data_IF_306246726846
#
_entry.id   IF_306246726846
#
_cell.length_a   1.000
_cell.length_b   1.000
_cell.length_c   1.000
_cell.angle_alpha   90.00
_cell.angle_beta   90.00
_cell.angle_gamma   90.00
#
_symmetry.space_group_name_H-M   'P 1'
#
loop_
_entity.id
_entity.type
_entity.pdbx_description
1 polymer ?
#
# COMPACT_ATOMS: atom_id res chain seq x y z
N UNK A 1 0.39 -16.42 5.58
CA UNK A 1 1.56 -16.83 5.93
C UNK A 1 2.08 -16.66 4.03
N UNK A 2 1.32 -17.32 3.36
CA UNK A 2 1.60 -17.30 1.96
C UNK A 2 2.05 -16.15 1.27
N UNK A 3 1.13 -15.05 1.51
CA UNK A 3 1.01 -13.73 1.00
C UNK A 3 2.24 -12.67 1.13
N UNK A 4 2.82 -12.83 2.23
CA UNK A 4 4.26 -12.48 2.91
C UNK A 4 5.54 -13.33 2.41
N UNK A 5 5.46 -14.48 2.15
CA UNK A 5 6.16 -15.51 1.48
C UNK A 5 6.36 -14.89 -0.10
N UNK A 6 5.34 -14.79 -0.52
CA UNK A 6 5.38 -14.02 -2.20
C UNK A 6 5.79 -12.89 -1.99
N UNK A 7 5.84 -11.84 -1.13
CA UNK A 7 6.19 -10.88 -1.55
C UNK A 7 7.53 -10.62 -1.07
N UNK A 8 8.56 -11.51 -0.37
CA UNK A 8 9.95 -11.57 -0.05
C UNK A 8 10.56 -12.08 -1.37
N UNK A 9 9.38 -12.98 -2.10
CA UNK A 9 10.11 -13.71 -3.64
C UNK A 9 10.00 -12.98 -4.36
N UNK A 10 8.68 -12.63 -4.78
CA UNK A 10 8.89 -11.77 -6.07
C UNK A 10 9.40 -10.41 -5.74
N UNK A 11 9.38 -9.69 -4.80
CA UNK A 11 9.78 -8.49 -4.16
C UNK A 11 8.61 -7.40 -5.27
N UNK A 12 7.23 -7.31 -5.05
CA UNK A 12 6.44 -6.42 -5.90
C UNK A 12 6.92 -5.20 -5.56
N UNK A 13 6.52 -3.87 -6.46
CA UNK A 13 6.64 -2.78 -6.54
C UNK A 13 5.38 -2.34 -5.23
N UNK A 14 4.21 -3.05 -5.75
CA UNK A 14 2.82 -2.60 -5.23
C UNK A 14 2.06 -4.13 -5.06
N UNK A 15 1.45 -4.01 -3.56
CA UNK A 15 0.80 -4.94 -3.08
C UNK A 15 -0.94 -4.52 -2.70
N UNK A 16 -2.01 -4.83 -3.51
CA UNK A 16 -3.41 -4.53 -3.18
C UNK A 16 -3.41 -5.56 -1.71
N UNK A 17 -3.53 -5.35 -0.94
CA UNK A 17 -4.43 -5.75 0.36
C UNK A 17 -5.64 -5.67 0.91
N UNK A 18 -6.00 -6.81 0.80
CA UNK A 18 -7.69 -6.65 1.47
C UNK A 18 -7.88 -6.54 3.27
N UNK A 19 -8.30 -5.77 3.61
CA UNK A 19 -8.81 -5.74 4.93
C UNK A 19 -9.50 -6.49 5.20
N UNK A 20 -10.46 -7.05 4.87
CA UNK A 20 -11.68 -8.37 5.27
C UNK A 20 -10.87 -9.39 4.44
N UNK A 21 -9.76 -10.10 5.68
CA UNK A 21 -9.60 -11.47 5.45
C UNK A 21 -9.76 -12.35 6.57
N UNK A 22 -10.42 -14.07 6.36
CA UNK A 22 -10.56 -14.95 7.34
C UNK A 22 -9.36 -15.35 7.51
N UNK A 23 -8.87 -15.11 9.80
CA UNK A 23 -7.58 -15.61 9.75
C UNK A 23 -6.45 -14.83 10.25
N UNK A 24 -6.56 -14.04 9.45
CA UNK A 24 -5.35 -12.80 10.15
C UNK A 24 -6.32 -11.27 9.38
N UNK A 25 -6.14 -10.48 10.17
CA UNK A 25 -6.75 -8.93 9.99
C UNK A 25 -5.44 -8.43 8.88
N UNK A 26 -6.19 -7.58 8.28
CA UNK A 26 -5.24 -6.94 7.65
C UNK A 26 -4.63 -6.12 7.76
N UNK A 27 -4.96 -5.26 9.27
CA UNK A 27 -3.93 -4.15 9.89
C UNK A 27 -2.77 -4.96 10.56
N UNK A 28 -2.93 -6.74 10.68
CA UNK A 28 -1.97 -7.57 11.11
C UNK A 28 -0.42 -7.53 9.61
N UNK A 29 -1.41 -8.06 8.69
CA UNK A 29 -0.58 -8.35 7.54
C UNK A 29 -0.13 -6.81 6.76
N UNK A 30 -0.37 -6.10 7.27
CA UNK A 30 0.27 -4.35 6.15
C UNK A 30 1.41 -4.12 7.73
N UNK A 31 1.10 -4.53 8.81
CA UNK A 31 2.56 -4.41 9.58
C UNK A 31 3.38 -5.21 9.70
N UNK A 32 3.44 -6.04 9.40
CA UNK A 32 4.26 -7.38 8.96
C UNK A 32 4.70 -6.88 7.58
N UNK A 33 3.79 -6.43 6.85
CA UNK A 33 4.48 -6.15 5.44
C UNK A 33 5.85 -4.67 5.02
N UNK A 34 5.21 -3.93 6.32
CA UNK A 34 5.79 -2.74 6.77
C UNK A 34 7.07 -2.81 6.91
N UNK A 35 7.18 -3.86 7.88
CA UNK A 35 8.56 -4.44 8.47
C UNK A 35 9.63 -5.45 7.86
N UNK A 36 9.16 -6.27 6.93
CA UNK A 36 9.62 -7.16 5.97
C UNK A 36 10.38 -6.06 4.70
N UNK A 37 9.07 -5.80 4.16
CA UNK A 37 9.35 -4.88 2.92
C UNK A 37 9.09 -3.53 2.98
N UNK A 38 9.63 -2.76 3.30
CA UNK A 38 9.45 -1.37 3.54
C UNK A 38 9.61 -0.64 2.17
N UNK A 39 10.10 -0.77 0.89
CA UNK A 39 10.06 -0.37 0.08
C UNK A 39 8.89 -0.62 -0.82
N UNK A 40 7.99 -1.74 -0.47
CA UNK A 40 6.78 -2.26 -1.20
C UNK A 40 5.77 -1.21 -1.06
N UNK A 41 4.97 -0.59 -1.77
CA UNK A 41 3.93 0.14 -1.34
C UNK A 41 2.94 -1.07 -1.13
N UNK A 42 2.03 -0.88 0.06
CA UNK A 42 0.78 -1.61 0.49
C UNK A 42 -0.17 -0.61 -0.24
N UNK A 43 -1.41 -0.74 -1.03
CA UNK A 43 -2.58 0.06 -0.91
C UNK A 43 -3.35 -0.83 -0.27
N UNK A 44 -4.03 -0.30 0.29
CA UNK A 44 -5.27 -1.10 1.34
C UNK A 44 -6.86 -1.00 0.92
N UNK A 45 -7.53 -2.10 0.71
CA UNK A 45 -8.93 -2.44 0.32
C UNK A 45 -9.87 -2.31 1.27
N UNK A 46 -10.96 -2.24 1.14
CA UNK A 46 -12.28 -2.10 2.29
C UNK A 46 -13.22 -1.90 1.90
N UNK A 47 -14.20 -2.62 2.01
CA UNK A 47 -15.68 -2.93 1.75
C UNK A 47 -16.45 -1.88 2.55
N UNK A 48 -16.18 -2.19 3.91
CA UNK A 48 -16.95 -1.55 5.41
C UNK A 48 -15.65 -1.76 6.55
N UNK A 49 -15.18 -0.56 6.45
CA UNK A 49 -14.45 -0.34 8.16
C UNK A 49 -14.99 0.58 8.69
N UNK A 50 -15.75 0.46 9.53
CA UNK A 50 -16.35 1.54 10.69
C UNK A 50 -14.82 3.19 10.68
N UNK A 51 -15.64 4.03 10.09
CA UNK A 51 -14.77 5.20 9.43
C UNK A 51 -13.89 5.22 10.42
N UNK A 52 -14.27 5.32 11.49
CA UNK A 52 -13.33 5.44 13.27
C UNK A 52 -11.81 4.70 12.93
N UNK A 53 -11.75 3.67 11.80
CA UNK A 53 -10.71 2.76 12.39
C UNK A 53 -9.99 3.05 11.30
N UNK A 54 -10.12 3.20 10.33
CA UNK A 54 -9.20 3.52 8.92
C UNK A 54 -8.73 5.08 9.54
N UNK A 55 -9.82 5.93 9.76
CA UNK A 55 -9.45 7.11 10.27
C UNK A 55 -8.18 7.45 10.55
N UNK A 56 -8.24 6.67 11.87
CA UNK A 56 -7.46 6.61 13.47
C UNK A 56 -6.08 5.95 12.47
N UNK A 57 -6.30 4.99 11.65
CA UNK A 57 -4.56 4.19 11.35
C UNK A 57 -4.28 5.50 9.79
N UNK A 58 -5.23 5.76 9.35
CA UNK A 58 -4.46 6.80 8.27
C UNK A 58 -4.13 7.98 9.32
N UNK A 59 -4.22 8.51 10.84
CA UNK A 59 -4.21 9.61 11.10
C UNK A 59 -2.67 9.81 11.73
N UNK A 60 -2.68 7.82 12.13
CA UNK A 60 -1.15 7.64 13.12
C UNK A 60 -0.40 6.95 11.59
N UNK A 61 -0.49 7.18 10.35
CA UNK A 61 0.22 7.01 9.55
C UNK A 61 0.57 5.61 9.39
N UNK A 62 -0.52 4.68 9.81
CA UNK A 62 -0.07 3.29 9.66
C UNK A 62 -0.80 2.86 8.11
N UNK A 63 -2.12 3.29 7.39
CA UNK A 63 -2.42 3.57 6.45
C UNK A 63 -1.99 4.83 5.55
N UNK A 64 -1.38 4.58 4.23
CA UNK A 64 -1.21 6.06 3.67
C UNK A 64 -1.69 5.82 2.50
N UNK A 65 -1.79 4.29 1.42
CA UNK A 65 -2.85 4.30 0.03
C UNK A 65 -4.07 3.55 0.59
N UNK A 66 -5.57 3.83 0.26
CA UNK A 66 -6.67 3.28 0.48
C UNK A 66 -7.57 3.55 -0.58
N UNK A 67 -8.19 2.26 -1.12
CA UNK A 67 -9.35 2.50 -1.72
C UNK A 67 -10.63 1.34 -1.40
N UNK A 68 -11.97 1.78 -1.55
CA UNK A 68 -13.39 1.60 -0.86
C UNK A 68 -14.01 0.53 -1.67
N UNK A 69 -14.03 -0.47 -1.23
CA UNK A 69 -15.07 -1.67 -2.06
C UNK A 69 -16.67 -1.28 -1.80
N UNK A 70 -17.48 -0.65 -3.15
CA UNK A 70 -16.95 -1.35 -4.41
C UNK A 70 -16.25 -0.22 -5.34
N UNK A 71 -15.55 -0.54 -6.34
CA UNK A 71 -14.52 0.27 -6.79
C UNK A 71 -14.66 -0.35 -8.23
N UNK A 72 -14.63 0.65 -9.63
CA UNK A 72 -14.74 0.15 -10.60
C UNK A 72 -13.12 -0.47 -11.40
N UNK A 73 -12.91 -0.87 -12.38
CA UNK A 73 -11.53 -1.45 -12.86
C UNK A 73 -10.92 -0.14 -13.48
N UNK A 74 -11.04 0.45 -13.99
CA UNK A 74 -10.63 1.75 -14.72
C UNK A 74 -10.37 2.90 -13.36
N UNK A 75 -11.69 2.88 -12.20
CA UNK A 75 -11.02 3.64 -11.43
C UNK A 75 -9.30 3.45 -10.33
N UNK A 76 -9.50 1.44 -10.45
CA UNK A 76 -8.60 1.35 -9.48
C UNK A 76 -7.04 1.46 -10.43
N UNK A 77 -7.53 0.96 -11.94
CA UNK A 77 -6.01 1.15 -13.07
C UNK A 77 -5.64 2.95 -12.60
N UNK A 78 -6.41 3.85 -13.07
CA UNK A 78 -6.09 5.56 -13.18
C UNK A 78 -5.66 5.63 -11.70
N UNK A 79 -6.14 5.21 -10.45
CA UNK A 79 -5.37 5.54 -9.43
C UNK A 79 -3.99 4.83 -8.94
N UNK A 80 -3.85 3.82 -9.41
CA UNK A 80 -2.47 2.71 -9.17
C UNK A 80 -1.35 3.46 -10.38
N UNK A 81 -1.94 3.55 -11.71
CA UNK A 81 -1.02 4.81 -12.61
C UNK A 81 -0.94 5.95 -12.52
N UNK A 82 -1.43 6.41 -11.71
CA UNK A 82 -1.34 7.71 -11.01
C UNK A 82 0.09 7.67 -9.60
N UNK A 83 -0.51 6.63 -8.84
CA UNK A 83 -0.07 6.89 -7.74
C UNK A 83 1.82 5.94 -8.22
N UNK A 84 1.78 5.52 -8.93
CA UNK A 84 3.36 4.90 -9.62
C UNK A 84 4.08 5.72 -10.39
N UNK A 85 3.53 6.57 -11.02
CA UNK A 85 3.74 7.64 -11.85
C UNK A 85 4.54 8.14 -10.99
N UNK A 86 3.71 9.09 -9.75
CA UNK A 86 4.34 10.28 -8.69
C UNK A 86 5.57 9.39 -8.20
N UNK A 87 5.48 8.26 -7.84
CA UNK A 87 6.23 7.61 -7.56
C UNK A 87 7.77 7.95 -7.85
N UNK A 88 7.83 7.26 -9.43
CA UNK A 88 8.66 7.22 -10.20
C UNK A 88 9.37 8.76 -9.95
N UNK A 89 8.98 10.03 -10.19
CA UNK A 89 9.17 10.93 -9.85
C UNK A 89 9.83 11.29 -8.81
N UNK A 90 9.35 11.02 -7.57
CA UNK A 90 9.78 11.07 -6.15
C UNK A 90 11.69 10.96 -6.07
N UNK A 91 11.68 9.38 -6.76
CA UNK A 91 12.69 8.45 -6.67
C UNK A 91 13.61 9.72 -8.28
N UNK A 92 12.92 9.74 -8.83
CA UNK A 92 14.38 10.88 -9.37
C UNK A 92 14.86 11.81 -9.29
N UNK A 93 13.88 12.61 -8.64
CA UNK A 93 14.15 13.85 -7.59
C UNK A 93 15.03 13.77 -6.54
N UNK A 94 15.25 12.67 -5.78
CA UNK A 94 16.07 12.32 -4.72
C UNK A 94 17.11 12.18 -5.76
N UNK A 95 17.80 11.15 -6.21
CA UNK A 95 18.88 11.09 -7.18
C UNK A 95 19.51 12.21 -8.01
N UNK A 96 18.80 13.06 -8.28
CA UNK A 96 19.66 14.49 -8.85
C UNK A 96 19.67 15.29 -7.97
N UNK A 97 19.23 15.34 -6.69
CA UNK A 97 19.71 16.39 -5.39
C UNK A 97 20.81 15.74 -4.64
N UNK A 98 21.05 14.48 -4.96
CA UNK A 98 22.55 13.68 -4.23
C UNK A 98 23.70 13.89 -5.09
N UNK A 99 23.58 14.37 -6.41
CA UNK A 99 24.77 14.64 -6.87
C UNK A 99 25.39 16.16 -7.28
N UNK A 100 24.89 16.92 -6.33
CA UNK A 100 24.97 18.48 -6.47
C UNK A 100 26.09 18.40 -4.97
N UNK A 101 26.69 17.86 -4.81
CA UNK A 101 27.83 18.30 -3.66
C UNK A 101 29.17 18.23 -4.50
#
# INVERSE_FOLDING_TARGET
MKALQLVMEEKPVLVLLDMRMPIMSGMETLAKLRDLAPETIVVTMSAYIDAKDINDAVQEGRIKHFIFKPFDLLELRAFLDDLLSTLHKESNHKLNTSFSV
#
